data_IF_123526356512
#
_entry.id   IF_123526356512
#
_cell.length_a   1.000
_cell.length_b   1.000
_cell.length_c   1.000
_cell.angle_alpha   90.00
_cell.angle_beta   90.00
_cell.angle_gamma   90.00
#
_symmetry.space_group_name_H-M   'P 1'
#
loop_
_entity.id
_entity.type
_entity.pdbx_description
1 polymer ?
#
# COMPACT_ATOMS: atom_id res chain seq x y z
N UNK A 1 -8.62 -24.65 -10.94
CA UNK A 1 -7.33 -24.29 -10.18
C UNK A 1 -7.62 -23.09 -9.50
N UNK A 2 -7.61 -22.66 -8.47
CA UNK A 2 -7.93 -21.02 -8.57
C UNK A 2 -6.66 -19.96 -8.50
N UNK A 3 -6.42 -19.44 -8.89
CA UNK A 3 -5.56 -18.18 -9.09
C UNK A 3 -4.67 -17.72 -7.73
N UNK A 4 -5.76 -18.11 -7.10
CA UNK A 4 -5.15 -17.96 -5.44
C UNK A 4 -4.15 -19.00 -4.83
N UNK A 5 -4.62 -19.93 -5.32
CA UNK A 5 -3.63 -21.36 -4.96
C UNK A 5 -2.46 -21.74 -5.75
N UNK A 6 -2.01 -20.63 -6.83
CA UNK A 6 -0.92 -20.85 -7.43
C UNK A 6 -0.19 -19.51 -7.51
N UNK A 7 1.23 -19.72 -6.96
CA UNK A 7 2.16 -18.59 -7.18
C UNK A 7 2.94 -18.71 -8.78
N UNK A 8 3.19 -17.84 -9.10
CA UNK A 8 3.83 -17.66 -10.15
C UNK A 8 5.21 -17.11 -9.65
N UNK A 9 6.33 -18.12 -10.22
CA UNK A 9 7.62 -17.89 -9.22
C UNK A 9 7.72 -17.66 -8.11
N UNK A 10 8.91 -18.42 -7.90
CA UNK A 10 9.36 -18.73 -6.17
C UNK A 10 8.05 -19.56 -5.46
N UNK A 11 8.06 -19.33 -4.03
CA UNK A 11 7.44 -19.97 -3.22
C UNK A 11 6.91 -19.26 -1.78
N UNK A 12 7.07 -17.95 -2.31
CA UNK A 12 7.17 -16.71 -0.90
C UNK A 12 5.73 -16.62 -0.24
N UNK A 13 4.93 -16.94 -0.53
CA UNK A 13 3.65 -17.26 0.14
C UNK A 13 2.61 -18.44 0.14
N UNK A 14 3.26 -19.67 -0.18
CA UNK A 14 2.71 -20.95 -0.04
C UNK A 14 2.66 -21.23 1.00
N UNK A 15 3.77 -20.68 2.17
CA UNK A 15 3.64 -21.21 3.08
C UNK A 15 3.17 -20.09 4.45
N UNK A 16 2.38 -19.23 4.03
CA UNK A 16 1.45 -17.84 4.42
C UNK A 16 -0.15 -19.11 4.54
N UNK A 17 -0.29 -18.75 6.09
CA UNK A 17 -2.10 -18.69 6.34
C UNK A 17 -2.53 -18.15 5.52
N UNK A 18 -2.55 -17.19 5.03
CA UNK A 18 -3.46 -16.89 3.78
C UNK A 18 -2.41 -16.04 3.08
N UNK A 19 -2.50 -15.70 1.56
CA UNK A 19 -1.55 -14.54 0.69
C UNK A 19 -1.74 -13.24 1.41
N UNK A 20 -1.07 -12.63 1.00
CA UNK A 20 -1.33 -10.90 1.29
C UNK A 20 -2.00 -10.21 0.86
N UNK A 21 -2.72 -10.87 -0.81
CA UNK A 21 -3.77 -10.06 -1.85
C UNK A 21 -5.01 -10.79 -1.04
N UNK A 22 -5.39 -11.80 -0.58
CA UNK A 22 -6.39 -12.01 0.26
C UNK A 22 -6.72 -10.98 1.53
N UNK A 23 -6.28 -10.98 2.36
CA UNK A 23 -6.00 -10.29 3.01
C UNK A 23 -6.33 -8.69 2.95
N UNK A 24 -5.37 -8.17 1.57
CA UNK A 24 -5.55 -6.56 1.20
C UNK A 24 -7.01 -6.64 0.35
N UNK A 25 -7.37 -7.34 -0.20
CA UNK A 25 -8.73 -7.65 -1.14
C UNK A 25 -9.69 -7.95 -0.05
N UNK A 26 -9.66 -8.50 1.05
CA UNK A 26 -10.93 -8.07 2.13
C UNK A 26 -10.84 -7.25 2.70
N UNK A 27 -10.11 -6.54 3.14
CA UNK A 27 -10.03 -5.06 3.89
C UNK A 27 -10.33 -3.88 2.87
N UNK A 28 -10.29 -3.82 1.68
CA UNK A 28 -10.34 -2.86 0.84
C UNK A 28 -9.44 -1.84 0.58
N UNK A 29 -7.92 -2.34 1.13
CA UNK A 29 -6.67 -2.00 1.01
C UNK A 29 -5.96 -1.30 0.00
N UNK A 30 -5.72 -0.12 -0.01
CA UNK A 30 -5.01 0.65 -1.61
C UNK A 30 -3.95 -0.10 -1.84
N UNK A 31 -3.35 0.46 -3.07
CA UNK A 31 -2.31 -0.08 -3.67
C UNK A 31 -0.93 0.23 -2.66
N UNK A 32 -1.10 1.17 -2.66
CA UNK A 32 0.41 1.83 -1.47
C UNK A 32 0.62 0.77 -0.36
N UNK A 33 -0.63 1.05 0.39
CA UNK A 33 -0.24 -0.34 1.71
C UNK A 33 -0.74 -1.44 1.42
N UNK A 34 -1.06 -1.50 0.06
CA UNK A 34 -1.12 -3.00 -0.10
C UNK A 34 0.44 -3.60 -0.78
N UNK A 35 0.94 -2.66 -1.28
CA UNK A 35 2.52 -2.83 -1.72
C UNK A 35 3.50 -3.15 -0.09
N UNK A 36 2.90 -2.00 0.97
CA UNK A 36 3.49 -2.28 2.17
C UNK A 36 3.75 -3.36 2.62
N UNK A 37 2.29 -4.12 2.60
CA UNK A 37 1.87 -5.63 3.32
C UNK A 37 2.61 -6.60 2.71
N UNK A 38 2.31 -6.68 1.18
CA UNK A 38 3.21 -7.60 0.19
C UNK A 38 4.54 -7.49 0.84
N UNK A 39 5.53 -6.54 0.73
CA UNK A 39 6.51 -6.78 0.73
C UNK A 39 7.33 -7.08 2.17
N UNK A 40 6.29 -6.53 3.51
CA UNK A 40 6.90 -7.12 4.95
C UNK A 40 6.70 -8.41 5.54
N UNK A 41 5.52 -9.55 4.31
CA UNK A 41 5.12 -10.27 4.40
C UNK A 41 6.49 -11.29 3.99
N UNK A 42 7.01 -10.96 3.14
CA UNK A 42 7.93 -11.93 1.82
C UNK A 42 9.34 -11.38 2.02
N UNK A 43 9.50 -10.88 2.70
CA UNK A 43 11.40 -9.89 2.68
C UNK A 43 12.06 -11.45 3.43
N UNK A 44 11.83 -11.73 4.25
CA UNK A 44 12.96 -12.94 5.28
C UNK A 44 12.93 -14.23 3.80
N UNK A 45 12.06 -14.55 2.98
CA UNK A 45 11.86 -15.57 2.27
C UNK A 45 12.27 -15.32 0.71
N UNK A 46 12.58 -13.77 0.62
CA UNK A 46 12.33 -13.21 -1.31
C UNK A 46 13.53 -12.31 -1.89
N UNK A 47 13.32 -11.18 -1.11
CA UNK A 47 14.05 -9.98 -1.60
C UNK A 47 14.80 -9.49 -0.10
N UNK A 48 14.97 -9.85 0.91
CA UNK A 48 15.83 -9.58 2.27
C UNK A 48 15.37 -8.14 2.32
N UNK A 49 16.43 -7.29 2.83
CA UNK A 49 16.58 -6.04 3.05
C UNK A 49 15.94 -4.86 2.09
N UNK A 50 16.04 -5.05 0.89
CA UNK A 50 15.42 -4.93 -0.58
C UNK A 50 14.06 -4.32 -0.32
N UNK A 51 13.57 -5.71 -0.40
CA UNK A 51 11.73 -5.79 -0.28
C UNK A 51 11.16 -4.86 0.82
N UNK A 52 11.95 -4.74 2.60
CA UNK A 52 11.77 -3.48 3.45
C UNK A 52 11.88 -2.39 3.28
N UNK A 53 12.70 -2.19 1.90
CA UNK A 53 13.36 -0.48 1.31
C UNK A 53 12.29 -0.54 0.79
N UNK A 54 11.92 -1.43 -0.24
CA UNK A 54 10.19 -0.77 -1.14
C UNK A 54 9.56 -0.46 -0.25
N UNK A 55 9.29 -1.37 1.31
CA UNK A 55 8.14 -0.95 2.11
C UNK A 55 8.35 0.54 2.35
N UNK A 56 9.29 0.56 2.97
CA UNK A 56 9.28 2.49 3.46
C UNK A 56 9.10 3.08 2.24
N UNK A 57 9.60 3.35 0.84
CA UNK A 57 9.61 3.70 0.00
C UNK A 57 7.85 3.84 0.01
N UNK A 58 7.10 2.56 -0.40
CA UNK A 58 5.72 2.96 -0.85
C UNK A 58 4.71 3.60 0.99
N UNK A 59 5.08 3.97 1.71
CA UNK A 59 5.15 4.51 2.97
C UNK A 59 5.09 6.08 2.70
N UNK A 60 6.68 6.19 2.23
CA UNK A 60 7.01 7.51 2.09
C UNK A 60 5.99 8.54 0.74
N UNK A 61 5.66 7.53 -0.30
CA UNK A 61 4.75 8.23 -1.02
C UNK A 61 3.42 8.37 -0.96
N UNK A 62 2.58 7.36 0.00
CA UNK A 62 1.80 7.93 0.79
C UNK A 62 1.85 8.76 1.85
N UNK A 63 2.29 9.13 2.63
CA UNK A 63 2.56 10.28 3.10
C UNK A 63 2.77 11.76 2.27
N UNK A 64 3.19 11.21 0.95
CA UNK A 64 3.73 12.87 0.38
C UNK A 64 2.13 13.16 -0.33
N UNK A 65 1.50 12.61 -1.11
CA UNK A 65 0.34 12.05 -1.40
C UNK A 65 -0.88 12.31 -0.93
N UNK A 66 -1.04 12.24 0.57
CA UNK A 66 -1.77 12.72 1.90
C UNK A 66 -1.91 13.99 1.90
N UNK A 67 -0.41 14.33 2.38
CA UNK A 67 -0.09 15.63 2.60
C UNK A 67 -0.32 16.47 1.83
N UNK A 68 -0.04 16.80 0.66
CA UNK A 68 -0.60 17.30 -0.53
C UNK A 68 -1.80 17.68 -0.46
N UNK A 69 -3.08 16.45 -0.13
CA UNK A 69 -4.03 16.72 -0.93
C UNK A 69 -4.48 17.57 0.69
N UNK A 70 -3.64 17.45 1.97
CA UNK A 70 -4.59 17.71 2.64
C UNK A 70 -4.02 19.64 2.97
N UNK A 71 -3.20 19.84 1.93
CA UNK A 71 -2.78 21.10 1.73
C UNK A 71 -4.03 21.97 0.90
N UNK A 72 -4.42 20.91 -0.20
CA UNK A 72 -5.30 21.44 -1.46
C UNK A 72 -6.71 21.88 -0.67
N UNK A 73 -7.31 20.96 0.18
CA UNK A 73 -8.05 20.84 1.12
C UNK A 73 -8.49 22.39 1.78
N UNK A 74 -7.25 22.69 2.77
CA UNK A 74 -7.16 23.35 3.27
C UNK A 74 -7.10 25.13 2.55
N UNK A 75 -6.76 25.16 1.55
CA UNK A 75 -7.03 26.07 0.79
C UNK A 75 -8.42 26.22 -0.28
N UNK A 76 -9.03 25.35 -0.44
CA UNK A 76 -10.40 25.30 -1.30
C UNK A 76 -11.10 25.84 -0.35
N UNK A 77 -11.32 25.52 0.99
CA UNK A 77 -12.63 25.76 2.12
C UNK A 77 -11.91 27.69 2.33
N UNK A 78 -10.54 28.00 2.15
CA UNK A 78 -10.34 29.61 2.79
C UNK A 78 -11.02 30.41 1.17
N UNK A 79 -10.43 29.53 0.32
CA UNK A 79 -11.31 30.63 -0.62
C UNK A 79 -12.54 30.95 -1.33
N UNK A 80 -13.53 29.83 -0.49
CA UNK A 80 -15.11 29.52 -0.40
C UNK A 80 -15.50 31.13 -0.12
N UNK A 81 -14.78 31.50 1.20
CA UNK A 81 -15.44 32.21 2.44
C UNK A 81 -15.16 33.57 2.09
N UNK A 82 -14.46 34.06 0.91
CA UNK A 82 -14.31 35.44 0.65
C UNK A 82 -14.65 35.83 -0.75
N UNK A 83 -15.97 35.18 -1.11
CA UNK A 83 -16.50 35.20 -2.60
C UNK A 83 -18.60 35.73 -2.31
N UNK A 84 -18.90 35.76 -0.86
CA UNK A 84 -19.90 35.97 -0.41
C UNK A 84 -20.18 37.27 0.19
N UNK A 85 -19.46 38.33 -0.67
CA UNK A 85 -19.17 39.51 -0.04
C UNK A 85 -19.87 40.82 -1.17
#
# INVERSE_FOLDING_TARGET
MSALKQQIGGSHYKAKAIQPVEYIHANGIGFFEGNVIKYVTRWRVKGGIADLEKARHYIDMLIELESARAAQSTTEADHGRFAAG
#
